data_IF_028209101614
#
_entry.id   IF_028209101614
#
_cell.length_a   1.000
_cell.length_b   1.000
_cell.length_c   1.000
_cell.angle_alpha   90.00
_cell.angle_beta   90.00
_cell.angle_gamma   90.00
#
_symmetry.space_group_name_H-M   'P 1'
#
loop_
_entity.id
_entity.type
_entity.pdbx_description
1 polymer ?
#
# COMPACT_ATOMS: atom_id res chain seq x y z
N UNK A 1 3.76 23.41 -0.70
CA UNK A 1 2.93 23.16 -1.42
C UNK A 1 2.70 23.18 -2.80
N UNK A 2 3.28 24.02 -3.28
CA UNK A 2 3.69 24.04 -4.82
C UNK A 2 4.44 23.21 -5.23
N UNK A 3 5.54 22.88 -4.52
CA UNK A 3 6.88 21.71 -5.02
C UNK A 3 6.21 20.16 -5.34
N UNK A 4 4.83 20.06 -4.23
CA UNK A 4 4.38 18.80 -4.45
C UNK A 4 3.15 18.47 -5.30
N UNK A 5 2.76 20.03 -5.56
CA UNK A 5 1.75 19.44 -7.04
C UNK A 5 2.61 19.59 -8.49
N UNK A 6 3.71 19.37 -8.73
CA UNK A 6 4.61 19.66 -9.90
C UNK A 6 5.02 17.88 -9.76
N UNK A 7 5.16 17.15 -8.77
CA UNK A 7 5.44 15.69 -8.76
C UNK A 7 4.49 14.70 -9.26
N UNK A 8 2.76 15.25 -8.83
CA UNK A 8 1.92 15.03 -9.27
C UNK A 8 1.72 14.74 -10.90
N UNK A 9 2.26 16.07 -11.51
CA UNK A 9 2.13 15.98 -13.00
C UNK A 9 3.14 14.71 -13.87
N UNK A 10 4.05 14.28 -13.16
CA UNK A 10 5.06 13.13 -13.94
C UNK A 10 4.79 11.92 -13.14
N UNK A 11 3.42 11.45 -13.00
CA UNK A 11 3.06 10.37 -12.37
C UNK A 11 4.11 9.39 -10.93
N UNK A 12 5.17 10.74 -10.32
CA UNK A 12 6.41 9.99 -9.46
C UNK A 12 5.65 10.30 -7.89
N UNK A 13 5.22 8.64 -7.86
CA UNK A 13 4.60 8.99 -6.23
C UNK A 13 6.09 8.77 -4.90
N UNK A 14 6.96 8.51 -5.66
CA UNK A 14 8.17 8.28 -4.66
C UNK A 14 8.46 9.30 -4.28
N UNK A 15 8.96 10.05 -4.81
CA UNK A 15 9.64 11.65 -4.14
C UNK A 15 8.25 12.51 -3.14
N UNK A 16 6.68 11.65 -3.06
CA UNK A 16 6.06 12.02 -2.51
C UNK A 16 5.94 11.58 -0.82
N UNK A 17 6.57 10.15 -1.31
CA UNK A 17 6.70 9.29 0.23
C UNK A 17 7.99 9.37 0.88
N UNK A 18 8.96 10.28 0.23
CA UNK A 18 9.95 10.75 0.10
C UNK A 18 10.04 11.91 1.86
N UNK A 19 9.19 12.61 1.38
CA UNK A 19 8.61 13.85 2.10
C UNK A 19 8.18 13.86 3.10
N UNK A 20 6.84 12.80 2.83
CA UNK A 20 5.53 12.20 4.17
C UNK A 20 6.09 11.68 5.44
N UNK A 21 5.96 12.68 6.99
CA UNK A 21 6.24 11.91 7.77
C UNK A 21 5.39 11.22 8.52
N UNK A 22 4.63 10.55 7.54
CA UNK A 22 3.20 10.05 8.42
C UNK A 22 2.33 9.35 7.28
N UNK A 23 1.70 8.31 7.34
CA UNK A 23 1.38 7.44 6.15
C UNK A 23 0.00 8.17 6.09
N UNK A 24 -1.11 8.50 7.32
CA UNK A 24 -1.90 9.28 6.86
C UNK A 24 -1.90 11.02 6.18
N UNK A 25 -1.00 11.37 6.76
CA UNK A 25 -0.75 12.84 5.83
C UNK A 25 0.00 12.39 4.22
N UNK A 26 0.48 11.08 3.79
CA UNK A 26 0.69 10.82 2.69
C UNK A 26 -0.68 10.30 1.89
N UNK A 27 -1.86 9.48 2.54
CA UNK A 27 -3.04 9.37 1.83
C UNK A 27 -3.52 10.25 1.48
N UNK A 28 -3.47 11.53 2.29
CA UNK A 28 -4.47 12.77 2.12
C UNK A 28 -3.89 13.77 1.12
N UNK A 29 -2.56 13.62 1.03
CA UNK A 29 -1.86 14.47 0.14
C UNK A 29 -2.11 13.84 -1.43
N UNK A 30 -1.74 12.39 -1.35
CA UNK A 30 -2.24 11.70 -2.38
C UNK A 30 -3.76 11.94 -2.90
N UNK A 31 -4.47 11.54 -2.11
CA UNK A 31 -6.21 11.70 -2.19
C UNK A 31 -6.97 12.98 -2.90
N UNK A 32 -5.64 14.04 -2.48
CA UNK A 32 -5.70 15.46 -2.77
C UNK A 32 -5.59 15.66 -4.58
N UNK A 33 -4.24 14.97 -4.73
CA UNK A 33 -3.68 14.68 -5.84
C UNK A 33 -4.49 14.01 -6.49
N UNK A 34 -5.65 12.92 -6.41
CA UNK A 34 -6.03 12.36 -7.54
C UNK A 34 -7.86 12.81 -7.55
N UNK A 35 -7.79 13.47 -6.70
CA UNK A 35 -8.98 14.36 -7.07
C UNK A 35 -8.86 15.73 -7.68
N UNK A 36 -7.75 16.24 -8.36
CA UNK A 36 -7.43 17.07 -8.97
C UNK A 36 -6.99 16.62 -10.15
N UNK A 37 -6.48 15.60 -10.34
CA UNK A 37 -6.33 15.02 -11.61
C UNK A 37 -7.35 14.75 -12.66
N UNK A 38 -8.50 14.03 -11.27
CA UNK A 38 -9.93 13.45 -12.17
C UNK A 38 -11.11 14.09 -12.32
N UNK A 39 -10.54 15.99 -12.12
CA UNK A 39 -11.49 17.18 -11.90
C UNK A 39 -11.78 16.82 -13.42
N UNK A 40 -13.24 16.63 -13.35
CA UNK A 40 -13.67 16.91 -14.70
C UNK A 40 -14.40 18.28 -14.48
N UNK A 41 -14.34 18.67 -15.58
CA UNK A 41 -14.57 20.54 -15.87
C UNK A 41 -16.27 20.67 -15.47
N UNK A 42 -17.01 19.50 -15.62
CA UNK A 42 -18.67 19.61 -15.47
C UNK A 42 -18.65 19.58 -14.02
N UNK A 43 -18.03 18.86 -13.09
CA UNK A 43 -18.04 18.06 -11.34
C UNK A 43 -17.09 18.67 -10.77
N UNK A 44 -17.64 20.18 -10.52
CA UNK A 44 -16.70 20.71 -9.33
C UNK A 44 -17.03 19.55 -7.84
N UNK A 45 -16.02 18.74 -7.62
CA UNK A 45 -15.97 18.25 -6.33
C UNK A 45 -15.29 19.23 -5.05
N UNK A 46 -16.02 19.78 -4.71
CA UNK A 46 -15.61 20.72 -3.13
C UNK A 46 -15.79 19.86 -1.78
N UNK A 47 -15.27 20.81 -1.04
CA UNK A 47 -15.33 20.40 0.68
C UNK A 47 -14.33 19.49 1.05
N UNK A 48 -14.82 18.81 2.19
CA UNK A 48 -13.30 17.37 2.86
C UNK A 48 -13.11 16.35 1.77
N UNK A 49 -12.10 15.62 1.91
CA UNK A 49 -11.70 14.60 1.44
C UNK A 49 -12.78 13.12 1.89
N UNK A 50 -13.09 12.76 1.70
CA UNK A 50 -14.46 11.20 1.75
C UNK A 50 -13.27 9.97 2.11
N UNK A 51 -14.25 9.14 2.62
CA UNK A 51 -13.11 8.28 2.91
C UNK A 51 -13.02 7.13 1.76
N UNK A 52 -14.18 7.46 0.79
CA UNK A 52 -13.69 6.60 -0.96
C UNK A 52 -12.65 6.92 -1.42
N UNK A 53 -12.20 8.51 -1.34
CA UNK A 53 -11.42 9.30 -1.86
C UNK A 53 -9.94 8.87 -1.24
N UNK A 54 -9.75 8.80 0.14
CA UNK A 54 -8.95 8.01 1.10
C UNK A 54 -8.57 6.90 0.47
N UNK A 55 -9.56 6.00 0.18
CA UNK A 55 -9.79 4.33 -0.17
C UNK A 55 -8.77 4.65 -1.69
N UNK A 56 -9.22 5.10 -2.42
CA UNK A 56 -8.94 5.43 -3.83
C UNK A 56 -7.27 5.98 -3.99
N UNK A 57 -6.83 6.40 -3.06
CA UNK A 57 -5.59 7.25 -2.98
C UNK A 57 -4.61 6.39 -2.56
N UNK A 58 -4.77 5.34 -1.31
CA UNK A 58 -4.36 4.15 -1.05
C UNK A 58 -4.46 3.31 -2.40
N UNK A 59 -4.83 2.79 -2.77
CA UNK A 59 -5.09 1.21 -3.87
C UNK A 59 -3.75 2.37 -5.00
N UNK A 60 -4.50 3.82 -5.00
CA UNK A 60 -3.49 4.24 -6.01
C UNK A 60 -1.69 4.51 -6.22
N UNK A 61 -1.28 4.65 -4.50
CA UNK A 61 -0.37 4.37 -3.95
C UNK A 61 0.13 2.92 -3.81
N UNK A 62 -0.64 2.15 -3.72
CA UNK A 62 0.02 0.63 -3.71
C UNK A 62 0.20 0.57 -4.97
N UNK A 63 -0.83 0.56 -6.39
CA UNK A 63 -0.19 -0.19 -7.06
C UNK A 63 0.77 0.21 -7.78
N UNK A 64 0.86 1.60 -7.69
CA UNK A 64 2.01 2.53 -8.23
C UNK A 64 3.73 2.14 -7.24
N UNK A 65 3.75 2.12 -5.98
CA UNK A 65 4.75 1.36 -5.81
C UNK A 65 5.12 -0.39 -6.28
N UNK A 66 3.69 -1.20 -6.17
CA UNK A 66 4.13 -2.32 -7.08
C UNK A 66 4.64 -2.08 -8.42
N UNK A 67 4.19 -0.98 -9.00
CA UNK A 67 4.62 -1.29 -10.39
C UNK A 67 6.45 -0.64 -11.14
N UNK A 68 6.47 -0.49 -10.03
CA UNK A 68 7.92 -0.28 -9.73
C UNK A 68 8.79 -1.41 -9.03
N UNK A 69 8.38 -2.00 -8.03
CA UNK A 69 8.87 -3.01 -7.23
C UNK A 69 9.25 -4.15 -7.54
N UNK A 70 7.45 -4.97 -8.14
CA UNK A 70 7.47 -5.59 -8.58
C UNK A 70 6.82 -5.98 -9.90
N UNK A 71 7.65 -5.45 -11.34
CA UNK A 71 7.41 -4.71 -12.47
C UNK A 71 7.57 -6.71 -13.20
N UNK A 72 8.66 -7.33 -13.01
CA UNK A 72 8.52 -8.80 -13.25
C UNK A 72 7.43 -9.46 -13.10
N UNK A 73 7.33 -9.61 -11.75
CA UNK A 73 6.37 -10.62 -10.81
C UNK A 73 4.83 -10.55 -11.31
N UNK A 74 4.55 -8.99 -11.50
CA UNK A 74 2.99 -8.39 -12.49
C UNK A 74 3.38 -9.24 -13.97
N UNK A 75 3.95 -8.41 -14.90
CA UNK A 75 4.22 -9.03 -15.71
C UNK A 75 4.31 -10.73 -16.05
N UNK A 76 4.88 -11.82 -15.21
CA UNK A 76 4.45 -13.27 -15.18
C UNK A 76 3.15 -13.28 -14.85
N UNK A 77 2.54 -12.94 -13.50
CA UNK A 77 1.51 -12.93 -13.43
C UNK A 77 -0.33 -13.22 -14.35
N UNK A 78 0.22 -11.94 -14.89
CA UNK A 78 -0.48 -11.17 -16.28
C UNK A 78 -0.53 -12.12 -17.55
N UNK A 79 0.64 -12.55 -17.71
CA UNK A 79 1.18 -13.35 -18.95
C UNK A 79 0.79 -15.03 -18.08
N UNK A 80 0.29 -15.44 -17.42
CA UNK A 80 0.37 -17.01 -16.71
C UNK A 80 1.67 -17.35 -16.73
N UNK A 81 2.94 -16.38 -16.41
CA UNK A 81 4.29 -17.67 -16.75
C UNK A 81 4.18 -17.61 -15.49
N UNK A 82 5.77 -18.19 -15.57
CA UNK A 82 6.26 -18.87 -13.77
C UNK A 82 6.71 -17.81 -13.12
N UNK A 83 6.65 -17.60 -11.73
CA UNK A 83 7.07 -16.46 -11.00
C UNK A 83 8.72 -17.21 -10.83
N UNK A 84 9.59 -15.54 -10.46
CA UNK A 84 11.22 -15.86 -10.19
C UNK A 84 11.44 -16.46 -8.87
N UNK A 85 11.72 -16.92 -8.84
CA UNK A 85 12.49 -17.74 -7.32
C UNK A 85 13.20 -16.85 -6.59
N UNK A 86 13.47 -15.88 -7.12
CA UNK A 86 14.30 -14.72 -6.28
C UNK A 86 13.29 -14.29 -5.57
N UNK A 87 12.39 -13.95 -4.88
CA UNK A 87 11.34 -13.40 -4.20
C UNK A 87 10.99 -14.67 -3.48
N UNK A 88 10.79 -15.31 -2.33
CA UNK A 88 10.03 -15.80 -1.33
C UNK A 88 8.29 -15.86 -1.75
N UNK A 89 8.24 -15.01 -2.54
CA UNK A 89 6.77 -15.10 -3.44
C UNK A 89 5.89 -16.34 -3.50
N UNK A 90 6.81 -17.65 -3.70
CA UNK A 90 6.03 -18.73 -4.12
C UNK A 90 5.54 -19.34 -3.32
N UNK A 91 5.53 -19.17 -2.02
CA UNK A 91 5.49 -19.34 -1.20
C UNK A 91 3.92 -18.73 -0.51
N UNK A 92 3.47 -17.48 -1.10
CA UNK A 92 3.02 -16.41 -0.43
C UNK A 92 1.77 -16.57 -1.62
N UNK A 93 1.62 -17.97 -2.61
CA UNK A 93 0.95 -17.62 -3.81
C UNK A 93 0.24 -15.90 -4.17
N UNK A 94 0.91 -15.17 -4.24
CA UNK A 94 0.15 -14.16 -4.92
C UNK A 94 -0.65 -13.74 -6.41
N UNK A 95 -1.30 -13.11 -6.38
CA UNK A 95 -2.24 -12.74 -7.54
C UNK A 95 -2.31 -11.34 -8.20
N UNK A 96 -2.88 -11.22 -9.06
CA UNK A 96 -3.81 -10.01 -9.51
C UNK A 96 -5.51 -10.00 -8.97
N UNK A 97 -5.69 -8.63 -8.07
CA UNK A 97 -6.62 -8.33 -8.13
C UNK A 97 -8.05 -8.05 -8.90
N UNK A 98 -8.93 -7.81 -9.03
CA UNK A 98 -9.88 -6.88 -10.23
C UNK A 98 -9.36 -5.57 -10.18
N UNK A 99 -8.69 -4.71 -9.50
CA UNK A 99 -8.21 -3.56 -9.12
C UNK A 99 -6.63 -3.39 -9.72
N UNK A 100 -6.39 -4.57 -9.91
CA UNK A 100 -4.91 -5.07 -10.53
C UNK A 100 -3.81 -4.66 -9.48
N UNK A 101 -4.53 -5.04 -8.16
CA UNK A 101 -3.39 -4.63 -7.05
C UNK A 101 -2.67 -6.22 -6.56
N UNK A 102 -1.27 -6.29 -6.58
CA UNK A 102 -0.81 -7.64 -5.96
C UNK A 102 -1.26 -7.76 -4.82
N UNK A 103 -1.98 -8.94 -4.59
CA UNK A 103 -2.43 -9.34 -3.05
C UNK A 103 -1.63 -11.12 -3.17
N UNK A 104 -1.48 -11.10 -1.91
CA UNK A 104 -1.06 -12.58 -1.29
C UNK A 104 -2.32 -13.09 -1.10
N UNK A 105 -2.64 -14.65 -1.76
CA UNK A 105 -3.28 -15.88 -1.54
C UNK A 105 -3.10 -16.39 -0.41
N UNK A 106 -3.81 -17.56 -0.75
CA UNK A 106 -3.77 -18.74 0.56
C UNK A 106 -4.38 -19.42 1.37
N UNK A 107 -4.07 -19.96 2.25
CA UNK A 107 -5.42 -20.36 3.29
C UNK A 107 -6.32 -19.19 3.51
N UNK A 108 -6.04 -18.13 3.69
CA UNK A 108 -7.44 -17.54 3.77
C UNK A 108 -8.14 -17.07 3.18
N UNK A 109 -8.06 -17.33 1.67
CA UNK A 109 -9.10 -16.97 0.74
C UNK A 109 -10.38 -18.15 0.76
N UNK A 110 -9.92 -19.33 1.35
CA UNK A 110 -11.05 -20.00 1.37
C UNK A 110 -12.10 -20.17 2.97
N UNK A 111 -11.48 -18.92 3.63
CA UNK A 111 -12.48 -18.68 5.02
C UNK A 111 -13.69 -17.97 4.76
N UNK A 112 -14.42 -17.37 5.78
CA UNK A 112 -15.54 -16.81 5.81
C UNK A 112 -15.34 -15.30 5.79
N UNK A 113 -14.27 -14.82 6.02
CA UNK A 113 -13.96 -13.34 6.02
C UNK A 113 -14.32 -12.55 4.83
N UNK A 114 -13.81 -11.49 5.73
CA UNK A 114 -14.18 -10.20 4.45
C UNK A 114 -13.16 -10.09 3.52
N UNK A 115 -13.66 -9.88 2.16
CA UNK A 115 -12.12 -10.15 0.94
C UNK A 115 -11.20 -8.83 1.11
N UNK A 116 -11.27 -7.53 1.76
CA UNK A 116 -10.33 -7.21 2.84
C UNK A 116 -9.59 -7.57 2.97
N UNK A 117 -9.87 -8.66 4.12
CA UNK A 117 -8.89 -9.19 4.86
C UNK A 117 -8.39 -10.50 4.58
N UNK A 118 -9.06 -11.19 3.61
CA UNK A 118 -8.47 -12.41 3.26
C UNK A 118 -7.04 -12.16 1.87
N UNK A 119 -6.60 -10.89 1.14
CA UNK A 119 -6.23 -10.76 0.47
C UNK A 119 -5.18 -9.63 0.43
N UNK A 120 -4.47 -9.92 1.48
CA UNK A 120 -3.79 -8.28 1.89
C UNK A 120 -2.79 -8.16 0.93
N UNK A 121 -2.26 -6.48 0.43
CA UNK A 121 -1.81 -5.69 -0.45
C UNK A 121 -0.48 -6.24 -0.34
N UNK A 122 0.22 -6.75 -1.34
CA UNK A 122 1.80 -6.93 -0.59
C UNK A 122 2.38 -5.51 -1.57
N UNK A 123 3.43 -5.55 -0.21
CA UNK A 123 4.20 -4.13 0.00
C UNK A 123 5.90 -4.26 -0.10
N UNK A 124 6.85 -3.75 -1.33
CA UNK A 124 7.68 -3.97 -1.26
C UNK A 124 8.71 -3.66 0.61
N UNK A 125 9.90 -4.04 0.97
CA UNK A 125 10.54 -3.86 2.07
C UNK A 125 11.45 -2.62 1.53
N UNK A 126 11.16 -1.40 0.64
CA UNK A 126 11.53 -0.47 0.51
C UNK A 126 11.63 0.02 2.49
N UNK A 127 12.17 0.73 2.88
CA UNK A 127 12.42 1.58 4.01
C UNK A 127 11.48 2.44 4.55
N UNK A 128 10.91 3.37 3.48
CA UNK A 128 9.95 4.28 3.90
C UNK A 128 9.12 4.18 3.84
N UNK A 129 8.41 3.29 2.78
CA UNK A 129 6.48 3.21 3.02
C UNK A 129 6.47 1.92 3.64
N UNK A 130 7.41 1.55 4.42
CA UNK A 130 7.46 0.36 5.14
C UNK A 130 7.16 1.00 6.41
N UNK A 131 8.23 1.84 6.80
CA UNK A 131 8.10 2.63 8.34
C UNK A 131 7.34 3.25 7.92
N UNK A 132 6.68 4.23 7.22
CA UNK A 132 5.57 4.83 7.70
C UNK A 132 3.99 4.09 7.80
N UNK A 133 3.92 2.76 6.98
CA UNK A 133 2.58 1.83 7.52
C UNK A 133 3.30 1.28 8.92
N UNK A 134 4.23 0.86 9.52
CA UNK A 134 5.00 0.23 10.29
C UNK A 134 4.04 1.14 11.23
N UNK A 135 4.65 2.41 11.85
CA UNK A 135 4.62 3.63 12.47
C UNK A 135 3.41 3.76 12.60
N UNK A 136 2.12 3.98 11.62
CA UNK A 136 0.69 4.12 11.34
C UNK A 136 0.22 3.13 12.53
N UNK A 137 0.65 1.94 12.30
CA UNK A 137 0.11 1.04 13.43
C UNK A 137 0.57 0.98 14.31
N UNK A 138 2.11 1.25 14.90
CA UNK A 138 2.34 1.25 16.11
C UNK A 138 1.64 2.50 16.70
N UNK A 139 1.39 3.28 16.68
CA UNK A 139 1.12 4.60 16.96
C UNK A 139 -0.90 4.38 17.35
N UNK A 140 -1.33 3.51 16.16
CA UNK A 140 -2.73 3.37 16.05
C UNK A 140 -3.56 2.47 17.32
N UNK A 141 -2.03 1.12 17.49
CA UNK A 141 -1.89 -0.14 18.57
C UNK A 141 -0.80 0.15 19.53
N UNK A 142 -0.67 1.01 20.17
CA UNK A 142 0.37 1.25 21.09
C UNK A 142 0.35 0.28 22.33
N UNK A 143 -0.94 0.00 22.69
CA UNK A 143 -1.27 -0.87 23.71
C UNK A 143 -1.09 -2.89 23.63
N UNK A 144 -0.79 -3.01 22.28
CA UNK A 144 -1.20 -4.46 21.65
C UNK A 144 -0.17 -5.24 21.85
N UNK A 145 1.00 -4.50 21.45
CA UNK A 145 2.33 -5.52 21.82
C UNK A 145 2.84 -4.96 19.40
N UNK A 146 3.87 -5.60 19.98
CA UNK A 146 4.36 -5.88 18.19
C UNK A 146 3.85 -7.16 17.26
N UNK A 147 3.69 -8.04 18.05
CA UNK A 147 2.66 -9.09 17.34
C UNK A 147 1.42 -9.02 16.96
N UNK A 148 0.50 -8.05 17.89
CA UNK A 148 -0.65 -7.54 17.36
C UNK A 148 -0.83 -6.62 16.12
N UNK A 149 0.58 -6.13 16.77
CA UNK A 149 1.01 -4.89 15.59
C UNK A 149 0.57 -5.13 14.18
N UNK A 150 1.60 -6.26 13.96
CA UNK A 150 1.99 -7.24 13.20
C UNK A 150 0.49 -7.45 12.35
N UNK A 151 -0.21 -8.68 13.56
CA UNK A 151 -1.62 -9.00 12.84
C UNK A 151 -2.32 -8.12 12.16
N UNK A 152 -2.62 -6.54 12.95
CA UNK A 152 -2.98 -5.51 12.11
C UNK A 152 -2.58 -4.93 10.93
N UNK A 153 -0.94 -5.13 10.87
CA UNK A 153 -0.81 -4.78 9.32
C UNK A 153 -1.31 -5.83 8.21
N UNK A 154 -0.98 -7.18 8.69
CA UNK A 154 -1.72 -8.24 7.80
C UNK A 154 -2.90 -8.33 7.58
N UNK A 155 -3.73 -8.02 7.91
CA UNK A 155 -4.98 -7.78 7.59
C UNK A 155 -5.48 -6.80 6.50
N UNK A 156 -4.22 -5.99 6.18
CA UNK A 156 -4.35 -4.66 4.60
C UNK A 156 -3.50 -5.30 3.86
N UNK A 157 -2.08 -5.39 4.31
CA UNK A 157 -0.37 -5.05 4.21
C UNK A 157 0.18 -6.48 4.30
N UNK A 158 0.61 -7.26 3.08
CA UNK A 158 1.48 -7.81 3.12
C UNK A 158 3.05 -7.41 3.33
N UNK A 159 3.81 -7.12 4.21
CA UNK A 159 5.27 -6.41 3.65
C UNK A 159 6.25 -8.04 3.40
N UNK A 160 7.22 -7.79 2.22
CA UNK A 160 7.87 -9.00 1.70
C UNK A 160 9.02 -8.70 3.21
N UNK A 161 9.82 -9.73 3.11
CA UNK A 161 10.64 -10.20 3.66
C UNK A 161 10.97 -9.15 5.59
N UNK A 162 9.33 -8.95 6.11
CA UNK A 162 9.77 -8.30 7.70
C UNK A 162 9.28 -9.39 8.21
N UNK A 163 10.52 -10.03 8.76
CA UNK A 163 11.01 -11.04 9.42
C UNK A 163 10.37 -10.73 11.04
N UNK A 164 10.79 -9.03 11.55
CA UNK A 164 10.19 -8.99 13.08
C UNK A 164 10.10 -7.33 12.77
N UNK A 165 9.00 -6.83 13.62
CA UNK A 165 8.69 -5.62 13.27
C UNK A 165 9.78 -5.09 14.68
N UNK A 166 11.00 -4.25 14.19
CA UNK A 166 12.06 -3.93 15.31
C UNK A 166 11.31 -3.43 16.76
N UNK A 167 11.46 -3.49 17.69
CA UNK A 167 10.96 -2.95 19.11
C UNK A 167 12.19 -2.03 18.98
N UNK A 168 11.55 -1.16 18.37
CA UNK A 168 12.61 0.25 18.69
C UNK A 168 11.13 0.73 19.87
N UNK A 169 11.62 0.49 20.87
CA UNK A 169 11.15 0.72 22.12
C UNK A 169 11.78 1.99 22.71
N UNK A 170 11.31 3.19 22.83
CA UNK A 170 12.00 4.37 22.93
C UNK A 170 13.16 4.54 24.27
N UNK A 171 14.35 4.91 23.53
CA UNK A 171 15.23 5.49 24.49
C UNK A 171 15.40 6.74 24.37
#
# INVERSE_FOLDING_TARGET
>A
MESMCFLVQNNEILPIIDECSSFLKLQVVLAWCVRFKEKNPLQITTGNLTVAELSTALLCLVRKVQSVYFTTEIWCIERGQQLPDSINLLTLSPFLDERKILCVGGRLRHSNLPAEQKDPMLIPNNHLICDLIIKHYQFSYLHTGAEATLANIRTKFWIVNVWQIQSQTCN
#
